data_IF_549436103716
#
_entry.id   IF_549436103716
#
_cell.length_a   1.000
_cell.length_b   1.000
_cell.length_c   1.000
_cell.angle_alpha   90.00
_cell.angle_beta   90.00
_cell.angle_gamma   90.00
#
_symmetry.space_group_name_H-M   'P 1'
#
loop_
_entity.id
_entity.type
_entity.pdbx_description
1 polymer ?
#
# COMPACT_ATOMS: atom_id res chain seq x y z
N UNK A 1 14.30 -14.78 -11.09
CA UNK A 1 13.31 -15.29 -12.30
C UNK A 1 12.72 -16.76 -12.30
N UNK A 2 13.47 -18.09 -11.65
CA UNK A 2 12.91 -19.10 -11.17
C UNK A 2 12.06 -19.14 -10.37
N UNK A 3 12.08 -18.33 -9.04
CA UNK A 3 11.11 -18.14 -8.40
C UNK A 3 9.54 -17.86 -8.37
N UNK A 4 9.87 -16.37 -9.44
CA UNK A 4 8.41 -16.63 -9.99
C UNK A 4 7.68 -17.43 -10.96
N UNK A 5 8.37 -17.63 -11.94
CA UNK A 5 8.15 -18.96 -12.13
C UNK A 5 7.78 -20.03 -11.51
N UNK A 6 8.09 -20.44 -10.31
CA UNK A 6 7.70 -21.61 -10.09
C UNK A 6 6.65 -21.32 -9.15
N UNK A 7 5.87 -20.43 -8.76
CA UNK A 7 4.93 -19.35 -7.53
C UNK A 7 4.08 -20.02 -8.91
N UNK A 8 4.06 -19.21 -10.07
CA UNK A 8 2.81 -19.29 -11.20
C UNK A 8 2.54 -19.93 -11.20
N UNK A 9 3.80 -21.78 -11.44
CA UNK A 9 3.09 -22.39 -12.18
C UNK A 9 2.52 -23.26 -11.08
N UNK A 10 2.86 -23.15 -9.74
CA UNK A 10 2.40 -23.75 -8.32
C UNK A 10 0.99 -23.15 -8.56
N UNK A 11 0.79 -21.77 -8.66
CA UNK A 11 -0.52 -21.38 -8.01
C UNK A 11 -1.67 -22.20 -9.52
N UNK A 12 -0.81 -21.82 -11.02
CA UNK A 12 -1.57 -22.50 -11.98
C UNK A 12 -2.17 -24.00 -11.83
N UNK A 13 -1.10 -25.13 -11.30
CA UNK A 13 -1.38 -26.57 -10.89
C UNK A 13 -2.57 -26.46 -9.56
N UNK A 14 -2.10 -25.75 -8.70
CA UNK A 14 -3.13 -25.69 -7.24
C UNK A 14 -4.75 -25.19 -8.07
N UNK A 15 -4.91 -24.29 -9.15
CA UNK A 15 -6.05 -23.83 -9.32
C UNK A 15 -6.83 -25.24 -10.34
N UNK A 16 -5.81 -25.05 -11.15
CA UNK A 16 -6.84 -26.85 -12.40
C UNK A 16 -6.91 -27.68 -10.83
N UNK A 17 -6.20 -28.47 -10.11
CA UNK A 17 -6.74 -29.40 -9.12
C UNK A 17 -7.54 -29.19 -8.28
N UNK A 18 -8.09 -27.76 -7.65
CA UNK A 18 -8.85 -27.54 -7.05
C UNK A 18 -10.25 -27.05 -7.11
N UNK A 19 -10.08 -27.10 -8.96
CA UNK A 19 -11.53 -26.76 -9.71
C UNK A 19 -11.69 -25.07 -9.72
N UNK A 20 -11.08 -24.27 -8.74
CA UNK A 20 -10.81 -22.93 -8.21
C UNK A 20 -11.43 -21.82 -9.10
N UNK A 21 -11.67 -21.06 -9.75
CA UNK A 21 -11.92 -20.18 -10.58
C UNK A 21 -10.97 -18.76 -10.22
N UNK A 22 -10.55 -18.02 -11.35
CA UNK A 22 -9.30 -17.10 -11.29
C UNK A 22 -9.52 -15.76 -10.26
N UNK A 23 -10.97 -15.73 -10.42
CA UNK A 23 -11.80 -14.61 -9.61
C UNK A 23 -11.53 -14.80 -7.77
N UNK A 24 -11.75 -16.22 -7.20
CA UNK A 24 -11.84 -16.76 -6.27
C UNK A 24 -10.71 -16.73 -5.57
N UNK A 25 -9.67 -16.92 -7.13
CA UNK A 25 -8.64 -17.24 -5.86
C UNK A 25 -7.85 -15.78 -5.69
N UNK A 26 -7.90 -14.89 -6.54
CA UNK A 26 -7.82 -13.90 -6.71
C UNK A 26 -8.14 -13.04 -5.45
N UNK A 27 -9.68 -13.73 -5.41
CA UNK A 27 -9.94 -13.05 -3.67
C UNK A 27 -9.42 -13.28 -2.93
N UNK A 28 -9.11 -14.62 -2.32
CA UNK A 28 -8.38 -15.42 -1.88
C UNK A 28 -7.10 -15.10 -1.17
N UNK A 29 -6.59 -14.61 -2.54
CA UNK A 29 -5.01 -13.84 -1.78
C UNK A 29 -5.04 -12.36 -1.52
N UNK A 30 -5.77 -11.82 -1.70
CA UNK A 30 -6.01 -10.27 -1.72
C UNK A 30 -6.82 -10.27 -0.12
N UNK A 31 -7.53 -11.46 0.47
CA UNK A 31 -7.72 -11.48 1.75
C UNK A 31 -7.06 -12.32 3.22
N UNK A 32 -6.07 -12.95 2.48
CA UNK A 32 -4.70 -13.77 2.84
C UNK A 32 -4.05 -12.44 3.22
N UNK A 33 -3.11 -11.36 2.25
CA UNK A 33 -2.27 -10.21 2.14
C UNK A 33 -2.89 -9.41 3.15
N UNK A 34 -4.35 -9.33 3.01
CA UNK A 34 -5.07 -7.81 4.03
C UNK A 34 -5.04 -8.70 5.19
N UNK A 35 -5.66 -9.65 5.68
CA UNK A 35 -5.39 -10.71 7.06
C UNK A 35 -4.29 -10.55 7.83
N UNK A 36 -3.12 -11.24 6.42
CA UNK A 36 -2.16 -11.05 7.14
C UNK A 36 -1.17 -9.65 8.05
N UNK A 37 -1.52 -8.88 7.34
CA UNK A 37 -1.12 -7.52 7.73
C UNK A 37 -1.88 -6.79 8.63
N UNK A 38 -3.23 -6.76 9.16
CA UNK A 38 -3.72 -6.72 10.18
C UNK A 38 -3.46 -7.84 11.04
N UNK A 39 -4.20 -8.92 11.23
CA UNK A 39 -4.61 -9.70 12.62
C UNK A 39 -3.07 -10.31 13.12
N UNK A 40 -2.04 -10.49 12.08
CA UNK A 40 -1.04 -10.95 12.88
C UNK A 40 -0.67 -9.75 13.54
N UNK A 41 -0.20 -8.38 12.98
CA UNK A 41 0.03 -7.36 14.10
C UNK A 41 -0.75 -7.41 15.12
N UNK A 42 -2.01 -7.10 15.50
CA UNK A 42 -2.71 -7.10 16.01
C UNK A 42 -2.78 -8.08 17.32
N UNK A 43 -2.35 -9.28 17.00
CA UNK A 43 -2.43 -10.39 17.65
C UNK A 43 -1.03 -10.20 18.46
N UNK A 44 -0.10 -9.84 17.93
CA UNK A 44 1.68 -9.83 18.21
C UNK A 44 1.51 -8.64 19.34
N UNK A 45 0.72 -7.60 19.21
CA UNK A 45 0.53 -6.46 19.57
C UNK A 45 -0.32 -6.88 21.63
N UNK A 46 -1.39 -7.51 21.31
CA UNK A 46 -2.20 -8.16 22.11
C UNK A 46 -1.43 -8.74 22.91
N UNK A 47 -0.65 -10.12 22.27
CA UNK A 47 0.43 -10.88 22.54
C UNK A 47 1.14 -10.43 23.55
N UNK A 48 1.95 -8.93 23.26
CA UNK A 48 2.75 -8.45 23.96
C UNK A 48 2.32 -7.68 24.77
N UNK A 49 1.33 -7.14 25.24
CA UNK A 49 0.52 -6.13 26.12
C UNK A 49 -0.02 -7.25 27.31
N UNK A 50 -0.08 -8.60 26.65
CA UNK A 50 -0.64 -9.24 28.05
C UNK A 50 0.62 -9.33 28.43
N UNK A 51 1.82 -9.83 28.12
CA UNK A 51 3.16 -10.50 28.85
C UNK A 51 3.87 -8.93 29.22
N UNK A 52 3.78 -8.19 28.97
CA UNK A 52 4.57 -7.22 29.47
C UNK A 52 3.99 -6.01 30.78
N UNK A 53 2.03 -6.39 30.33
CA UNK A 53 1.64 -5.19 31.45
C UNK A 53 0.17 -5.79 31.51
N UNK A 54 0.43 -7.14 31.76
CA UNK A 54 -0.34 -7.89 31.95
C UNK A 54 -2.17 -8.02 32.26
N UNK A 55 -2.33 -7.00 30.82
CA UNK A 55 -3.61 -6.81 30.42
C UNK A 55 -4.19 -8.47 29.86
N UNK A 56 -5.86 -8.94 30.57
CA UNK A 56 -6.15 -9.77 30.17
C UNK A 56 -7.10 -9.23 28.69
N UNK A 57 -6.56 -9.98 27.52
CA UNK A 57 -7.02 -9.88 26.64
C UNK A 57 -8.22 -10.61 26.62
N UNK A 58 -9.37 -10.38 27.01
CA UNK A 58 -10.76 -10.75 26.44
C UNK A 58 -10.98 -11.07 25.11
N UNK A 59 -11.32 -12.03 24.23
CA UNK A 59 -11.63 -11.87 22.94
C UNK A 59 -13.04 -12.12 22.61
N UNK A 60 -13.47 -11.27 22.69
CA UNK A 60 -15.25 -11.28 23.31
C UNK A 60 -15.63 -11.46 21.83
N UNK A 61 -16.02 -12.73 21.38
CA UNK A 61 -16.57 -13.17 20.22
C UNK A 61 -17.51 -12.49 20.02
N UNK A 62 -18.20 -11.62 19.30
CA UNK A 62 -19.18 -10.76 18.18
C UNK A 62 -20.29 -12.00 17.85
N UNK A 63 -21.29 -12.59 18.54
CA UNK A 63 -22.31 -12.95 17.77
C UNK A 63 -22.56 -12.53 16.65
N UNK A 64 -22.58 -12.77 15.28
CA UNK A 64 -23.66 -12.36 14.91
C UNK A 64 -25.24 -12.19 15.01
N UNK A 65 -25.78 -11.92 16.27
CA UNK A 65 -26.99 -11.94 16.80
C UNK A 65 -27.35 -10.32 16.78
N UNK A 66 -28.34 -9.77 15.45
CA UNK A 66 -28.73 -8.89 15.00
C UNK A 66 -29.67 -8.19 16.55
N UNK A 67 -28.99 -7.26 17.70
CA UNK A 67 -29.34 -6.64 18.22
C UNK A 67 -29.25 -4.70 17.72
N UNK A 68 -30.11 -4.07 17.48
CA UNK A 68 -30.81 -2.66 17.81
C UNK A 68 -29.86 -1.89 18.53
N UNK A 69 -29.65 -0.50 17.69
CA UNK A 69 -29.05 0.60 18.34
C UNK A 69 -27.80 0.62 18.66
N UNK A 70 -27.94 0.30 19.66
CA UNK A 70 -26.19 0.85 21.23
C UNK A 70 -25.09 0.08 20.28
N UNK A 71 -25.49 -1.25 19.46
CA UNK A 71 -24.09 -1.87 18.63
C UNK A 71 -23.99 -1.34 17.85
N UNK A 72 -24.48 -0.47 16.89
CA UNK A 72 -24.35 0.38 15.89
C UNK A 72 -23.05 1.20 16.03
N UNK A 73 -22.68 1.85 16.91
CA UNK A 73 -21.77 2.32 17.20
C UNK A 73 -20.36 1.78 17.29
N UNK A 74 -20.94 0.68 18.46
CA UNK A 74 -19.18 -0.28 18.47
C UNK A 74 -18.99 -0.86 17.17
N UNK A 75 -20.03 -1.50 16.26
CA UNK A 75 -19.59 -1.48 14.76
C UNK A 75 -19.04 -0.98 13.87
N UNK A 76 -19.62 0.53 14.32
CA UNK A 76 -18.75 1.72 13.55
C UNK A 76 -17.41 1.82 13.41
N UNK A 77 -16.84 1.93 15.27
CA UNK A 77 -15.76 2.01 15.22
C UNK A 77 -15.07 0.41 14.76
N UNK A 78 -15.75 -0.47 15.20
CA UNK A 78 -14.81 -1.56 14.44
C UNK A 78 -14.54 -1.71 13.08
N UNK A 79 -15.59 -1.45 12.71
CA UNK A 79 -15.13 -0.96 11.16
C UNK A 79 -13.62 -0.14 10.68
N UNK A 80 -14.28 1.58 10.85
CA UNK A 80 -13.28 2.34 11.02
C UNK A 80 -11.86 1.85 11.40
N UNK A 81 -11.57 1.23 13.14
CA UNK A 81 -10.62 0.82 13.20
C UNK A 81 -9.71 -0.51 12.15
N UNK A 82 -10.25 -1.29 11.66
CA UNK A 82 -9.93 -2.39 10.44
C UNK A 82 -9.85 -1.56 9.55
N UNK A 83 -10.32 -0.35 9.09
CA UNK A 83 -9.69 0.36 7.40
C UNK A 83 -8.77 1.51 8.06
N UNK A 84 -8.32 1.99 8.98
CA UNK A 84 -7.04 2.66 8.78
C UNK A 84 -6.02 2.69 8.69
N UNK A 85 -5.29 1.38 8.92
CA UNK A 85 -4.18 0.42 8.50
C UNK A 85 -4.58 0.38 6.90
N UNK A 86 -4.70 -0.69 6.56
CA UNK A 86 -4.75 -0.79 5.04
C UNK A 86 -5.06 0.22 3.95
N UNK A 87 -5.51 1.91 4.48
CA UNK A 87 -5.49 3.18 4.38
C UNK A 87 -4.33 3.63 4.68
N UNK A 88 -3.59 3.94 5.73
CA UNK A 88 -2.11 4.22 5.56
C UNK A 88 -1.37 3.54 4.94
N UNK A 89 -1.18 2.21 4.71
CA UNK A 89 -0.47 1.37 3.89
C UNK A 89 -0.50 2.18 2.36
N UNK A 90 -1.84 1.84 1.93
CA UNK A 90 -1.96 2.87 0.30
C UNK A 90 -1.43 4.26 0.34
N UNK A 91 -1.61 4.84 1.27
CA UNK A 91 -1.78 6.34 1.25
C UNK A 91 0.12 6.88 1.12
N UNK A 92 1.05 5.77 2.02
CA UNK A 92 2.60 5.80 2.13
C UNK A 92 2.62 5.43 1.05
N UNK A 93 1.99 3.74 0.01
CA UNK A 93 2.69 3.67 -1.38
C UNK A 93 2.38 5.01 -2.34
N UNK A 94 1.43 5.36 -2.20
CA UNK A 94 1.01 6.17 -3.29
C UNK A 94 1.97 7.54 -3.20
N UNK A 95 2.81 8.15 -2.34
CA UNK A 95 3.41 9.13 -2.09
C UNK A 95 4.67 8.47 -2.04
N UNK A 96 5.28 7.14 -1.89
CA UNK A 96 6.31 6.59 -2.20
C UNK A 96 6.51 6.63 -4.22
N UNK A 97 5.03 6.24 -4.79
CA UNK A 97 5.52 6.35 -6.45
C UNK A 97 5.45 7.70 -6.79
N UNK A 98 5.00 8.98 -5.86
CA UNK A 98 5.39 9.91 -6.59
C UNK A 98 6.87 10.22 -6.34
N UNK A 99 7.29 10.26 -5.22
CA UNK A 99 8.37 10.81 -4.92
C UNK A 99 9.54 9.76 -5.64
N UNK A 100 9.40 8.06 -5.78
CA UNK A 100 10.01 7.66 -6.82
C UNK A 100 10.39 8.18 -8.35
N UNK A 101 9.38 8.33 -8.90
CA UNK A 101 8.91 9.07 -10.47
C UNK A 101 9.30 10.49 -10.45
N UNK A 102 9.82 11.27 -9.20
CA UNK A 102 10.14 12.56 -9.30
C UNK A 102 11.53 12.14 -8.98
N UNK A 103 12.64 11.43 -8.53
CA UNK A 103 13.81 11.12 -8.46
C UNK A 103 14.14 11.03 -9.57
N UNK A 104 13.45 10.29 -10.33
CA UNK A 104 13.64 8.94 -11.82
C UNK A 104 13.54 10.63 -12.77
N UNK A 105 12.94 11.46 -12.91
CA UNK A 105 12.96 12.40 -13.65
C UNK A 105 14.36 13.27 -13.43
N UNK A 106 14.48 12.95 -12.32
CA UNK A 106 15.69 14.33 -11.99
C UNK A 106 16.99 13.70 -11.56
N UNK A 107 16.98 12.36 -11.85
CA UNK A 107 18.40 11.84 -11.91
C UNK A 107 18.92 11.27 -13.62
N UNK A 108 18.13 11.16 -14.13
CA UNK A 108 18.62 11.03 -15.60
C UNK A 108 18.05 9.46 -15.65
N UNK A 109 18.67 9.10 -17.10
CA UNK A 109 18.36 7.84 -17.53
C UNK A 109 18.87 6.33 -16.91
N UNK A 110 20.25 6.13 -15.82
CA UNK A 110 20.38 5.36 -14.93
C UNK A 110 19.50 4.87 -13.74
N UNK A 111 18.36 6.05 -13.95
CA UNK A 111 17.65 5.97 -12.75
C UNK A 111 16.08 4.79 -13.05
N UNK A 112 15.72 4.30 -14.07
CA UNK A 112 14.65 3.97 -14.70
C UNK A 112 14.82 2.86 -14.12
N UNK A 113 15.92 1.75 -14.41
CA UNK A 113 15.45 0.32 -13.94
C UNK A 113 15.39 0.09 -12.66
N UNK A 114 16.24 0.94 -11.34
CA UNK A 114 15.23 0.84 -10.34
C UNK A 114 14.27 1.21 -10.32
N UNK A 115 13.61 1.92 -11.12
CA UNK A 115 12.00 2.86 -10.94
C UNK A 115 10.91 1.77 -10.80
N UNK A 116 11.47 0.78 -12.42
CA UNK A 116 10.68 -0.24 -12.80
C UNK A 116 10.00 -1.51 -11.71
N UNK A 117 11.48 -1.78 -10.87
CA UNK A 117 10.97 -2.66 -9.59
C UNK A 117 10.49 -2.19 -8.78
N UNK A 118 10.45 -0.48 -8.07
CA UNK A 118 9.67 0.28 -7.18
C UNK A 118 8.28 0.24 -7.59
N UNK A 119 7.76 0.14 -8.94
CA UNK A 119 7.17 0.75 -9.12
C UNK A 119 5.77 -0.54 -9.79
N UNK A 120 6.45 -1.93 -9.67
CA UNK A 120 5.85 -2.96 -9.58
C UNK A 120 5.36 -3.62 -8.41
N UNK A 121 6.73 -3.42 -7.29
CA UNK A 121 5.70 -3.36 -6.08
C UNK A 121 4.73 -3.23 -5.52
N UNK A 122 5.16 -1.62 -5.68
CA UNK A 122 4.48 -0.58 -5.29
C UNK A 122 2.42 -0.99 -6.17
N UNK A 123 2.28 -1.47 -7.32
CA UNK A 123 1.09 -1.44 -7.93
C UNK A 123 0.86 -2.58 -7.86
N UNK A 124 1.63 -3.94 -7.35
CA UNK A 124 1.15 -5.50 -6.73
C UNK A 124 0.82 -4.73 -5.26
N UNK A 125 0.83 -4.10 -4.47
CA UNK A 125 0.60 -3.73 -2.95
C UNK A 125 -1.09 -2.94 -3.09
N UNK A 126 -0.74 -1.74 -4.48
CA UNK A 126 -2.38 -1.58 -5.01
C UNK A 126 -3.28 -1.85 -5.40
N UNK A 127 -2.82 -3.46 -6.37
CA UNK A 127 -4.16 -4.17 -6.50
C UNK A 127 -4.33 -5.00 -5.80
N UNK A 128 -3.38 -5.57 -4.41
CA UNK A 128 -4.31 -6.12 -3.64
C UNK A 128 -5.26 -5.22 -2.44
N UNK A 129 -4.38 -4.26 -2.17
CA UNK A 129 -5.75 -3.35 -1.57
C UNK A 129 -6.73 -2.46 -2.10
N UNK A 130 -7.13 -2.59 -3.50
CA UNK A 130 -8.65 -2.40 -4.40
C UNK A 130 -9.91 -2.39 -3.39
N UNK A 131 -10.04 -4.19 -3.44
CA UNK A 131 -11.59 -4.35 -2.86
C UNK A 131 -12.00 -3.44 -1.93
N UNK A 132 -10.73 -3.09 -1.03
CA UNK A 132 -10.73 -2.13 0.25
C UNK A 132 -11.06 -1.07 -0.21
N UNK A 133 -10.57 -0.37 -1.42
CA UNK A 133 -10.85 1.01 -1.79
C UNK A 133 -11.98 0.95 -1.94
N UNK A 134 -12.35 0.04 -2.79
CA UNK A 134 -14.09 -0.52 -3.66
C UNK A 134 -14.86 -0.52 -2.25
N UNK A 135 -14.81 -0.68 -1.71
CA UNK A 135 -15.02 -0.96 -0.19
C UNK A 135 -15.41 -0.02 0.92
N UNK A 136 -14.53 0.74 0.72
CA UNK A 136 -14.86 2.63 1.12
C UNK A 136 -15.50 3.14 0.55
N UNK A 137 -15.34 3.53 -0.97
CA UNK A 137 -16.20 4.19 -1.98
C UNK A 137 -17.56 3.35 -2.16
N UNK A 138 -17.85 2.11 -1.94
CA UNK A 138 -19.03 1.50 -2.02
C UNK A 138 -19.68 2.32 -0.78
N UNK A 139 -19.29 2.61 -0.09
CA UNK A 139 -20.60 3.42 1.29
C UNK A 139 -20.68 4.77 0.92
N UNK A 140 -19.93 5.42 0.19
CA UNK A 140 -20.32 6.80 -0.51
C UNK A 140 -20.61 6.31 -1.80
N UNK A 141 -21.91 6.27 -2.32
CA UNK A 141 -22.96 6.42 -3.61
C UNK A 141 -22.98 7.95 -3.55
N UNK A 142 -21.45 8.42 -3.88
CA UNK A 142 -21.75 9.66 -5.09
C UNK A 142 -20.46 10.10 -5.37
N UNK A 143 -19.74 10.02 -4.90
CA UNK A 143 -18.30 10.87 -5.28
C UNK A 143 -18.23 10.22 -6.96
N UNK A 144 -18.54 11.04 -7.81
CA UNK A 144 -18.47 10.97 -9.44
C UNK A 144 -17.17 10.64 -9.74
N UNK A 145 -16.84 9.34 -10.97
CA UNK A 145 -15.68 9.10 -10.91
C UNK A 145 -14.74 10.77 -11.99
N UNK A 146 -15.40 11.80 -12.12
CA UNK A 146 -15.20 12.83 -13.20
C UNK A 146 -14.14 13.84 -12.06
N UNK A 147 -14.68 13.89 -10.77
CA UNK A 147 -14.35 14.70 -9.62
C UNK A 147 -12.77 13.96 -9.28
N UNK A 148 -12.60 12.89 -9.04
CA UNK A 148 -11.38 11.41 -9.22
C UNK A 148 -9.87 12.35 -10.48
N UNK A 149 -10.95 12.58 -11.49
CA UNK A 149 -9.78 12.92 -12.52
C UNK A 149 -9.34 14.16 -12.39
N UNK A 150 -10.74 14.84 -12.13
CA UNK A 150 -10.19 16.48 -11.66
C UNK A 150 -8.89 16.54 -10.83
N UNK A 151 -9.10 15.98 -9.18
CA UNK A 151 -8.36 16.12 -8.49
C UNK A 151 -7.30 15.18 -8.95
N UNK A 152 -6.98 14.46 -9.44
CA UNK A 152 -5.87 13.55 -10.11
C UNK A 152 -4.76 14.48 -10.91
N UNK A 153 -5.86 15.12 -12.16
CA UNK A 153 -5.10 16.31 -12.67
C UNK A 153 -4.22 17.55 -12.00
N UNK A 154 -5.45 17.97 -11.08
CA UNK A 154 -4.89 19.08 -10.16
C UNK A 154 -3.43 18.52 -8.87
N UNK A 155 -3.89 18.14 -8.48
CA UNK A 155 -2.55 17.40 -7.40
C UNK A 155 -1.43 17.03 -8.37
N UNK A 156 -1.42 16.65 -9.97
CA UNK A 156 -0.01 16.45 -10.40
C UNK A 156 0.05 17.77 -10.91
N UNK A 157 -0.49 18.77 -11.38
CA UNK A 157 0.24 20.10 -11.65
C UNK A 157 0.63 20.68 -10.04
N UNK A 158 0.49 20.60 -8.98
CA UNK A 158 0.74 21.20 -7.78
C UNK A 158 2.24 20.60 -7.60
N UNK A 159 2.16 19.06 -7.84
CA UNK A 159 3.20 18.40 -7.64
C UNK A 159 4.62 18.40 -9.10
N UNK A 160 3.87 18.99 -9.95
CA UNK A 160 4.96 19.70 -11.00
C UNK A 160 5.68 20.90 -10.40
N UNK A 161 4.53 21.95 -9.90
CA UNK A 161 5.05 23.17 -9.87
C UNK A 161 5.88 23.29 -8.35
N UNK A 162 5.55 22.55 -7.54
CA UNK A 162 6.23 22.29 -6.12
C UNK A 162 7.71 21.97 -6.27
N UNK A 163 8.04 20.93 -7.66
CA UNK A 163 9.70 20.58 -8.01
C UNK A 163 10.06 21.74 -8.52
N UNK A 164 9.41 22.52 -9.45
CA UNK A 164 10.19 23.70 -10.14
C UNK A 164 10.30 24.63 -9.20
N UNK A 165 9.36 24.84 -7.80
CA UNK A 165 9.93 26.06 -7.16
C UNK A 165 10.61 25.51 -5.66
N UNK A 166 10.47 24.37 -5.44
CA UNK A 166 11.37 24.40 -4.31
C UNK A 166 12.61 24.27 -4.46
N UNK A 167 13.44 25.52 -3.86
CA UNK A 167 14.88 25.80 -3.88
C UNK A 167 15.86 24.67 -2.92
N UNK A 168 15.10 23.81 -2.18
CA UNK A 168 16.11 23.03 -1.65
C UNK A 168 16.15 21.33 -2.36
N UNK A 169 15.78 21.35 -2.74
CA UNK A 169 15.86 20.26 -3.97
C UNK A 169 16.87 20.80 -4.61
N UNK A 170 18.39 19.62 -4.25
CA UNK A 170 19.71 19.87 -5.23
C UNK A 170 19.57 20.25 -6.76
N UNK A 171 19.45 21.41 -7.59
CA UNK A 171 18.95 21.02 -8.67
C UNK A 171 19.82 20.92 -9.48
N UNK A 172 21.58 21.15 -9.17
CA UNK A 172 22.62 20.85 -9.38
C UNK A 172 23.60 19.64 -8.77
N UNK A 173 23.95 18.77 -9.22
CA UNK A 173 24.98 17.86 -8.67
C UNK A 173 26.12 18.33 -8.45
N UNK A 174 26.68 18.60 -7.19
CA UNK A 174 28.01 19.42 -7.10
C UNK A 174 28.66 19.12 -8.26
N UNK A 175 29.48 20.03 -9.29
CA UNK A 175 30.49 19.64 -10.10
C UNK A 175 31.22 19.37 -9.32
N UNK A 176 32.02 18.03 -9.22
CA UNK A 176 32.83 17.49 -8.61
C UNK A 176 33.93 18.07 -9.78
N UNK A 177 34.77 19.37 -9.60
CA UNK A 177 35.87 19.47 -10.04
C UNK A 177 36.82 18.63 -9.91
N UNK A 178 37.55 17.91 -10.74
CA UNK A 178 38.78 16.82 -10.35
C UNK A 178 39.72 18.40 -9.77
N UNK A 179 39.63 17.91 -8.86
CA UNK A 179 40.69 18.67 -7.47
C UNK A 179 41.88 17.88 -8.02
N UNK A 180 42.92 18.66 -9.24
CA UNK A 180 44.26 18.36 -9.38
C UNK A 180 45.42 17.89 -8.62
N UNK A 181 44.83 17.07 -7.61
CA UNK A 181 45.69 16.54 -6.62
C UNK A 181 46.24 15.19 -7.52
N UNK A 182 47.46 15.01 -7.76
CA UNK A 182 48.19 13.65 -8.36
C UNK A 182 48.29 12.91 -7.10
N UNK A 183 47.32 11.89 -6.79
CA UNK A 183 47.78 10.89 -5.91
C UNK A 183 48.52 9.58 -6.17
N UNK A 184 49.49 9.67 -7.40
CA UNK A 184 50.40 8.72 -7.86
C UNK A 184 52.02 8.82 -7.05
N UNK A 185 51.87 9.65 -5.80
CA UNK A 185 53.19 9.31 -5.10
C UNK A 185 53.17 9.31 -3.49
#
# INVERSE_FOLDING_TARGET
MALFISIAATSILEMQWGGVGIHDWQRNEQLWVIGGVFSHLFALYQGLLKVLAGVNTNFTVTSKATDDGEFAELYIFKWISLLIPPLTLLILNIIGIIVAISDAINNGYDSWGPLFGKLFFALWVILHLYPFLKGVMGKQEGVPTIILVWAILLASIFSLLWVRINPFLAKNDIVLEICGLNCDN
#
